data_IF_690305967972
#
_entry.id   IF_690305967972
#
_cell.length_a   1.000
_cell.length_b   1.000
_cell.length_c   1.000
_cell.angle_alpha   90.00
_cell.angle_beta   90.00
_cell.angle_gamma   90.00
#
_symmetry.space_group_name_H-M   'P 1'
#
loop_
_entity.id
_entity.type
_entity.pdbx_description
1 polymer ?
#
# COMPACT_ATOMS: atom_id res chain seq x y z
N UNK A 1 -9.76 26.74 8.47
CA UNK A 1 -8.56 27.08 8.17
C UNK A 1 -7.22 25.79 8.72
N UNK A 2 -7.10 24.84 7.30
CA UNK A 2 -6.50 23.81 7.76
C UNK A 2 -4.62 24.46 7.29
N UNK A 3 -4.13 24.17 8.39
CA UNK A 3 -2.70 25.50 8.42
C UNK A 3 -1.48 24.26 7.17
N UNK A 4 -0.89 24.87 6.80
CA UNK A 4 0.17 24.33 5.39
C UNK A 4 1.13 23.30 6.55
N UNK A 5 1.16 23.63 7.58
CA UNK A 5 1.98 23.13 8.34
C UNK A 5 1.38 20.76 7.78
N UNK A 6 0.37 20.66 8.52
CA UNK A 6 -0.91 19.37 8.69
C UNK A 6 -0.59 18.92 7.39
N UNK A 7 -0.91 19.55 5.99
CA UNK A 7 -0.79 19.01 5.06
C UNK A 7 0.80 18.07 4.36
N UNK A 8 2.20 18.99 4.70
CA UNK A 8 3.27 18.59 4.58
C UNK A 8 3.61 17.47 5.62
N UNK A 9 3.22 17.67 6.66
CA UNK A 9 3.40 16.52 7.76
C UNK A 9 2.63 15.48 7.60
N UNK A 10 1.33 15.18 7.00
CA UNK A 10 0.80 14.28 6.32
C UNK A 10 1.06 13.38 5.06
N UNK A 11 1.69 14.21 4.14
CA UNK A 11 2.48 14.14 3.23
C UNK A 11 3.67 13.04 4.11
N UNK A 12 4.35 13.67 4.54
CA UNK A 12 5.65 12.96 4.93
C UNK A 12 5.71 11.57 5.76
N UNK A 13 3.98 11.44 6.72
CA UNK A 13 4.05 10.36 7.11
C UNK A 13 3.70 9.19 5.89
N UNK A 14 3.03 9.50 4.87
CA UNK A 14 2.69 8.42 3.55
C UNK A 14 3.98 8.32 3.11
N UNK A 15 5.25 8.88 2.98
CA UNK A 15 6.23 8.86 2.28
C UNK A 15 6.74 7.77 3.74
N UNK A 16 7.10 8.00 4.92
CA UNK A 16 7.82 7.00 5.48
C UNK A 16 6.84 5.88 5.26
N UNK A 17 5.94 5.77 5.55
CA UNK A 17 4.62 4.20 4.99
C UNK A 17 4.76 3.44 4.29
N UNK A 18 5.22 4.54 2.52
CA UNK A 18 5.98 3.95 1.71
C UNK A 18 6.81 3.43 1.73
N UNK A 19 8.13 3.92 1.93
CA UNK A 19 9.45 3.52 2.55
C UNK A 19 9.56 2.20 3.57
N UNK A 20 8.75 2.03 4.37
CA UNK A 20 8.70 1.38 5.03
C UNK A 20 8.43 -0.75 4.55
N UNK A 21 6.88 0.01 3.35
CA UNK A 21 6.39 -1.04 2.13
C UNK A 21 7.67 -1.68 1.46
N UNK A 22 8.51 -0.32 0.93
CA UNK A 22 9.28 -0.99 -0.21
C UNK A 22 10.51 -1.98 0.56
N UNK A 23 10.18 -2.08 1.51
CA UNK A 23 11.28 -3.22 2.40
C UNK A 23 10.56 -4.84 2.49
N UNK A 24 9.15 -4.68 2.26
CA UNK A 24 8.25 -5.72 2.40
C UNK A 24 8.81 -6.65 1.20
N UNK A 25 9.46 -6.51 0.16
CA UNK A 25 9.93 -7.45 -0.68
C UNK A 25 11.15 -8.22 -0.50
N UNK A 26 12.19 -7.48 -0.27
CA UNK A 26 13.48 -7.76 0.57
C UNK A 26 13.23 -8.96 1.60
N UNK A 27 12.31 -8.47 2.81
CA UNK A 27 11.84 -9.46 3.80
C UNK A 27 11.27 -10.75 3.60
N UNK A 28 10.30 -10.52 2.62
CA UNK A 28 9.41 -11.68 1.85
C UNK A 28 10.64 -12.52 1.14
N UNK A 29 11.71 -12.25 0.40
CA UNK A 29 12.58 -13.24 -0.35
C UNK A 29 13.64 -13.73 0.53
N UNK A 30 13.93 -13.03 1.51
CA UNK A 30 14.59 -13.78 2.84
C UNK A 30 13.73 -14.89 3.06
N UNK A 31 12.63 -14.34 3.62
CA UNK A 31 11.64 -15.80 4.58
C UNK A 31 11.38 -16.74 3.40
N UNK A 32 11.64 -16.56 1.95
CA UNK A 32 11.68 -17.54 1.01
C UNK A 32 12.73 -18.45 0.94
N UNK A 33 13.61 -17.73 1.07
CA UNK A 33 14.76 -18.62 1.14
C UNK A 33 15.34 -19.47 2.46
N UNK A 34 14.30 -19.53 3.37
CA UNK A 34 14.67 -20.26 4.42
C UNK A 34 13.97 -21.67 4.25
N UNK A 35 13.20 -21.53 3.65
CA UNK A 35 12.27 -22.96 3.02
C UNK A 35 11.21 -22.95 2.49
N UNK A 36 10.26 -23.84 3.13
CA UNK A 36 8.94 -24.16 2.40
C UNK A 36 7.99 -22.91 2.83
N UNK A 37 7.62 -21.84 2.48
CA UNK A 37 6.36 -21.02 2.67
C UNK A 37 5.73 -20.51 1.60
N UNK A 38 4.49 -20.10 1.55
CA UNK A 38 4.03 -19.95 0.98
C UNK A 38 3.10 -18.19 1.07
N UNK A 39 2.66 -17.21 0.13
CA UNK A 39 2.63 -16.09 0.13
C UNK A 39 1.24 -15.80 1.48
N UNK A 40 0.39 -16.94 1.34
CA UNK A 40 -1.53 -16.34 2.22
C UNK A 40 -0.83 -16.47 3.66
N UNK A 41 0.76 -17.50 3.80
CA UNK A 41 0.79 -17.75 5.20
C UNK A 41 1.18 -16.54 5.53
N UNK A 42 2.40 -16.25 5.01
CA UNK A 42 3.48 -14.90 5.06
C UNK A 42 2.25 -13.48 5.47
N UNK A 43 1.46 -13.34 4.40
CA UNK A 43 0.70 -12.54 4.45
C UNK A 43 -0.95 -12.41 5.84
N UNK A 44 -0.99 -13.82 6.02
CA UNK A 44 -1.66 -13.98 7.08
C UNK A 44 -1.24 -13.71 8.60
N UNK A 45 0.25 -14.31 8.63
CA UNK A 45 1.32 -13.86 9.57
C UNK A 45 1.65 -12.40 10.49
N UNK A 46 1.46 -11.75 9.02
CA UNK A 46 1.95 -10.19 8.69
C UNK A 46 0.62 -9.64 9.34
N UNK A 47 -0.69 -9.77 8.94
CA UNK A 47 -2.14 -9.40 9.66
C UNK A 47 -2.16 -10.06 10.67
N UNK A 48 -1.90 -11.03 11.28
CA UNK A 48 -2.19 -11.92 12.68
C UNK A 48 -1.07 -11.31 13.76
N UNK A 49 -0.02 -10.24 13.44
CA UNK A 49 0.86 -9.99 14.51
C UNK A 49 0.15 -8.23 14.47
N UNK A 50 0.06 -7.70 13.28
CA UNK A 50 -0.34 -6.35 13.71
C UNK A 50 -1.93 -6.16 13.85
N UNK A 51 -2.60 -6.89 13.72
CA UNK A 51 -4.06 -7.15 14.69
C UNK A 51 -3.93 -6.53 16.67
N UNK A 52 -2.92 -7.87 17.00
CA UNK A 52 -3.20 -7.56 18.08
C UNK A 52 -1.82 -5.89 18.13
N UNK A 53 -1.38 -5.90 17.85
CA UNK A 53 -0.60 -4.75 18.06
C UNK A 53 -1.81 -2.82 17.28
N UNK A 54 -2.79 -3.14 17.09
CA UNK A 54 -3.57 -1.84 16.34
C UNK A 54 -4.41 -2.17 17.76
N UNK A 55 -4.76 -3.53 18.47
CA UNK A 55 -5.90 -3.21 19.75
C UNK A 55 -5.34 -2.70 20.49
N UNK A 56 -4.23 -2.85 20.97
CA UNK A 56 -3.30 -2.77 21.88
C UNK A 56 -3.19 -1.11 22.28
N UNK A 57 -2.90 -0.41 20.97
CA UNK A 57 -2.46 0.64 20.60
C UNK A 57 -3.83 1.71 20.13
N UNK A 58 -4.65 1.02 20.13
CA UNK A 58 -5.73 1.72 20.50
C UNK A 58 -6.96 1.41 21.54
N UNK A 59 -6.42 0.47 22.53
CA UNK A 59 -7.13 0.40 23.91
C UNK A 59 -6.21 1.19 24.77
N UNK A 60 -5.31 1.54 24.51
CA UNK A 60 -5.03 2.50 25.14
C UNK A 60 -4.72 4.14 24.76
N UNK A 61 -5.07 4.41 23.76
CA UNK A 61 -5.48 5.43 23.46
C UNK A 61 -7.29 5.93 23.82
N UNK A 62 -7.90 5.09 23.40
CA UNK A 62 -9.58 5.11 23.30
C UNK A 62 -10.45 4.82 24.54
N UNK A 63 -9.74 3.49 25.39
CA UNK A 63 -10.24 2.47 25.87
C UNK A 63 -11.62 2.00 25.40
N UNK A 64 -12.67 2.39 26.14
CA UNK A 64 -14.13 1.31 26.01
C UNK A 64 -14.58 2.38 24.80
N UNK A 65 -13.92 3.36 24.00
CA UNK A 65 -14.77 3.71 22.94
C UNK A 65 -13.94 3.14 21.48
N UNK A 66 -13.09 2.55 21.74
CA UNK A 66 -12.62 1.66 20.78
C UNK A 66 -13.98 0.82 20.28
N UNK A 67 -14.95 0.23 20.41
CA UNK A 67 -15.91 -0.23 20.48
C UNK A 67 -17.19 0.46 20.17
N UNK A 68 -17.15 2.01 20.39
CA UNK A 68 -18.26 2.86 19.85
C UNK A 68 -17.92 3.10 18.61
N UNK A 69 -18.57 2.31 17.93
CA UNK A 69 -18.58 2.72 15.97
C UNK A 69 -20.04 2.43 16.04
N UNK A 70 -20.63 3.23 15.22
CA UNK A 70 -21.46 3.15 14.32
C UNK A 70 -21.90 1.71 12.98
N UNK A 71 -22.66 0.89 13.36
CA UNK A 71 -22.82 -0.20 12.98
C UNK A 71 -22.30 0.03 11.21
N UNK A 72 -23.17 1.31 10.20
CA UNK A 72 -22.50 1.48 9.11
C UNK A 72 -21.30 1.66 9.00
N UNK A 73 -20.31 2.22 9.91
CA UNK A 73 -19.27 2.63 9.26
C UNK A 73 -18.64 1.40 10.34
N UNK A 74 -18.75 0.39 11.07
CA UNK A 74 -17.94 -1.13 10.74
C UNK A 74 -18.61 -1.59 10.23
N UNK A 75 -19.56 -1.80 9.16
CA UNK A 75 -19.71 -2.67 7.81
C UNK A 75 -18.46 -1.68 6.76
N UNK A 76 -18.21 -0.40 6.57
CA UNK A 76 -17.38 -0.20 6.05
C UNK A 76 -15.77 -0.01 5.89
N UNK A 77 -15.81 -0.51 7.60
CA UNK A 77 -14.06 -0.71 8.26
C UNK A 77 -13.89 -2.24 7.74
N UNK A 78 -15.09 -3.09 8.05
CA UNK A 78 -14.98 -4.62 7.69
C UNK A 78 -14.72 -4.90 6.47
N UNK A 79 -15.37 -4.11 5.13
CA UNK A 79 -15.31 -3.91 3.70
C UNK A 79 -13.64 -3.86 3.63
N UNK A 80 -13.44 -2.15 4.29
CA UNK A 80 -11.98 -2.00 4.07
C UNK A 80 -10.78 -2.90 3.83
N UNK A 81 -11.17 -3.91 5.31
CA UNK A 81 -10.68 -5.06 5.47
C UNK A 81 -10.32 -6.20 4.61
N UNK A 82 -11.44 -6.50 4.30
CA UNK A 82 -12.22 -7.35 2.90
C UNK A 82 -11.36 -7.28 1.91
N UNK A 83 -11.11 -5.98 1.62
CA UNK A 83 -10.61 -5.57 0.24
C UNK A 83 -9.53 -5.88 0.55
N UNK A 84 -8.41 -5.07 1.59
CA UNK A 84 -7.23 -5.38 1.73
C UNK A 84 -7.08 -6.97 1.67
N UNK A 85 -7.76 -7.49 2.27
CA UNK A 85 -7.02 -9.63 2.21
C UNK A 85 -7.20 -9.95 0.58
N UNK A 86 -8.45 -9.29 0.19
CA UNK A 86 -8.47 -10.04 -1.23
C UNK A 86 -7.48 -9.32 -2.13
N UNK A 87 -7.41 -7.97 -2.08
CA UNK A 87 -6.04 -7.60 -2.75
C UNK A 87 -4.95 -8.50 -2.66
N UNK A 88 -4.45 -8.38 -1.49
CA UNK A 88 -3.25 -9.28 -1.08
C UNK A 88 -3.43 -11.05 -1.64
N UNK A 89 -4.46 -11.63 -1.72
CA UNK A 89 -4.71 -12.99 -2.61
C UNK A 89 -4.72 -13.39 -3.55
N UNK A 90 -5.41 -11.74 -4.48
CA UNK A 90 -5.29 -11.80 -6.06
C UNK A 90 -3.56 -11.16 -6.30
N UNK A 91 -2.96 -10.64 -5.73
CA UNK A 91 -1.73 -10.01 -5.71
C UNK A 91 -1.08 -11.93 -5.74
N UNK A 92 -1.04 -12.05 -4.90
CA UNK A 92 -0.20 -14.02 -4.77
C UNK A 92 -0.80 -14.63 -5.59
N UNK A 93 -2.34 -14.60 -5.93
CA UNK A 93 -2.18 -15.77 -7.55
C UNK A 93 -2.04 -15.08 -8.45
N UNK A 94 -1.93 -13.79 -8.72
CA UNK A 94 -1.10 -13.12 -10.02
C UNK A 94 0.11 -14.22 -10.23
N UNK A 95 0.83 -14.14 -9.16
CA UNK A 95 2.91 -14.49 -9.45
C UNK A 95 2.93 -15.41 -10.10
N UNK A 96 2.07 -16.73 -9.95
CA UNK A 96 2.55 -18.01 -11.36
C UNK A 96 2.33 -18.01 -12.12
N UNK A 97 1.20 -17.13 -12.57
CA UNK A 97 0.75 -17.18 -14.29
C UNK A 97 1.92 -15.64 -15.22
N UNK A 98 1.67 -14.34 -13.83
CA UNK A 98 2.51 -13.58 -14.75
C UNK A 98 3.66 -13.10 -14.39
N UNK A 99 4.54 -13.86 -13.15
CA UNK A 99 5.30 -13.50 -12.71
C UNK A 99 5.68 -12.37 -11.49
N UNK A 100 6.58 -12.05 -10.70
CA UNK A 100 6.64 -11.13 -9.71
C UNK A 100 6.35 -9.69 -10.56
N UNK A 101 7.48 -9.37 -11.19
CA UNK A 101 7.79 -8.34 -11.75
C UNK A 101 6.75 -7.42 -12.34
N UNK A 102 5.70 -8.30 -12.92
CA UNK A 102 4.47 -8.26 -13.98
C UNK A 102 3.52 -7.79 -12.88
N UNK A 103 3.10 -9.17 -11.95
CA UNK A 103 2.00 -8.92 -11.33
C UNK A 103 2.56 -7.09 -9.87
N UNK A 104 3.74 -7.33 -9.78
CA UNK A 104 3.91 -5.96 -9.05
C UNK A 104 3.41 -4.55 -9.59
N UNK A 105 4.06 -4.69 -11.23
CA UNK A 105 3.64 -3.83 -12.17
C UNK A 105 2.39 -3.04 -11.73
N UNK A 106 1.88 -3.73 -12.24
CA UNK A 106 0.18 -3.65 -12.48
C UNK A 106 -0.39 -3.44 -11.15
N UNK A 107 0.09 -4.35 -9.86
CA UNK A 107 -0.90 -3.68 -8.87
C UNK A 107 -0.52 -2.45 -8.29
N UNK A 108 0.64 -2.26 -8.35
CA UNK A 108 0.87 -0.77 -7.73
C UNK A 108 0.61 0.35 -9.15
N UNK A 109 0.86 0.27 -10.27
CA UNK A 109 0.75 1.40 -10.80
C UNK A 109 -1.11 1.32 -11.31
N UNK A 110 -1.74 0.48 -11.72
CA UNK A 110 -3.04 0.75 -11.75
C UNK A 110 -3.60 1.25 -10.68
N UNK A 111 -3.55 0.88 -9.57
CA UNK A 111 -4.03 1.67 -8.15
C UNK A 111 -4.86 3.17 -8.03
N UNK A 112 -3.53 4.42 -8.36
CA UNK A 112 -3.56 5.49 -7.98
C UNK A 112 -4.54 5.70 -10.01
N UNK A 113 -4.42 5.12 -10.73
CA UNK A 113 -5.16 5.60 -11.81
C UNK A 113 -7.02 5.36 -11.31
N UNK A 114 -6.84 3.82 -11.27
CA UNK A 114 -8.25 3.63 -10.33
C UNK A 114 -8.69 4.62 -9.80
N UNK A 115 -7.81 5.34 -8.79
CA UNK A 115 -8.55 5.62 -8.03
C UNK A 115 -8.63 7.56 -8.01
N UNK A 116 -8.01 7.91 -9.32
CA UNK A 116 -8.35 9.09 -9.93
C UNK A 116 -9.83 8.82 -10.71
N UNK A 117 -9.70 7.98 -11.82
CA UNK A 117 -10.96 7.86 -12.15
C UNK A 117 -12.18 7.83 -11.32
N UNK A 118 -12.27 6.88 -10.28
CA UNK A 118 -13.35 6.66 -9.77
C UNK A 118 -13.54 8.00 -8.56
N UNK A 119 -12.57 8.62 -8.16
CA UNK A 119 -12.51 9.99 -7.81
C UNK A 119 -13.20 11.19 -8.52
N UNK A 120 -13.15 11.07 -10.10
CA UNK A 120 -13.45 12.19 -10.62
C UNK A 120 -14.80 11.65 -11.00
N UNK A 121 -15.57 10.23 -11.02
CA UNK A 121 -16.65 10.29 -11.37
C UNK A 121 -17.92 10.60 -9.89
N UNK A 122 -17.18 9.94 -9.01
CA UNK A 122 -17.92 10.09 -7.75
C UNK A 122 -18.37 11.04 -6.90
N UNK A 123 -16.90 11.79 -6.66
CA UNK A 123 -16.83 13.03 -5.93
C UNK A 123 -16.84 14.35 -6.74
N UNK A 124 -16.48 14.19 -7.91
CA UNK A 124 -16.51 15.13 -9.06
C UNK A 124 -15.17 16.07 -9.16
N UNK A 125 -14.15 15.26 -8.21
CA UNK A 125 -13.07 16.19 -7.56
C UNK A 125 -12.65 16.37 -9.33
N UNK A 126 -12.37 17.66 -9.49
CA UNK A 126 -11.74 18.10 -10.84
C UNK A 126 -10.50 17.76 -10.74
N UNK A 127 -9.66 16.56 -11.21
CA UNK A 127 -7.81 16.38 -11.40
C UNK A 127 -7.72 17.69 -12.19
N UNK A 128 -6.57 18.48 -10.75
CA UNK A 128 -5.91 19.43 -11.47
C UNK A 128 -5.22 19.19 -12.89
N UNK A 129 -4.40 19.36 -13.24
CA UNK A 129 -3.33 19.03 -14.68
C UNK A 129 -2.35 19.14 -13.86
N UNK A 130 -1.67 19.34 -12.56
CA UNK A 130 -0.84 19.13 -11.91
C UNK A 130 -0.75 17.96 -11.84
N UNK A 131 -2.20 17.57 -10.85
CA UNK A 131 -1.97 15.84 -10.23
C UNK A 131 -2.19 15.38 -11.13
N UNK A 132 -2.61 15.10 -12.84
CA UNK A 132 -2.17 14.64 -13.94
C UNK A 132 -1.56 14.41 -14.40
N UNK A 133 -0.37 15.78 -14.25
CA UNK A 133 1.07 15.18 -14.71
C UNK A 133 1.81 14.72 -13.57
N UNK A 134 1.54 14.41 -12.30
CA UNK A 134 2.23 13.90 -11.68
C UNK A 134 1.88 12.32 -11.57
N UNK A 135 0.37 12.26 -11.29
CA UNK A 135 0.40 10.56 -11.81
C UNK A 135 1.14 10.29 -13.14
N UNK A 136 0.76 10.62 -14.36
CA UNK A 136 1.02 10.09 -15.60
C UNK A 136 3.19 9.72 -15.00
N UNK A 137 3.60 11.12 -14.78
CA UNK A 137 5.17 11.02 -14.31
C UNK A 137 4.87 9.68 -13.18
N UNK A 138 4.20 9.55 -12.14
CA UNK A 138 4.54 8.47 -11.66
C UNK A 138 4.31 7.50 -11.85
N UNK A 139 3.52 6.96 -12.82
CA UNK A 139 3.38 5.61 -13.79
C UNK A 139 4.47 5.36 -14.35
N UNK A 140 4.20 6.41 -15.06
CA UNK A 140 5.61 6.37 -16.11
C UNK A 140 7.08 5.76 -15.33
N UNK A 141 7.65 6.91 -14.72
CA UNK A 141 8.40 6.50 -13.60
C UNK A 141 8.60 5.11 -13.51
N UNK A 142 7.37 4.23 -12.48
CA UNK A 142 7.48 3.01 -12.16
C UNK A 142 7.58 2.26 -13.15
N UNK A 143 6.81 2.23 -14.45
CA UNK A 143 7.09 1.61 -15.77
C UNK A 143 8.64 1.33 -15.71
N UNK A 144 9.37 2.59 -15.89
CA UNK A 144 10.47 2.61 -16.64
C UNK A 144 11.84 1.76 -15.10
N UNK A 145 11.19 2.16 -14.07
CA UNK A 145 12.01 1.14 -13.20
C UNK A 145 11.95 -0.13 -12.78
N UNK A 146 10.60 -0.41 -13.12
CA UNK A 146 10.49 -1.82 -12.74
C UNK A 146 10.95 -2.97 -14.22
N UNK A 147 10.62 -1.79 -15.25
CA UNK A 147 11.41 -2.51 -16.98
C UNK A 147 12.89 -2.73 -16.75
N UNK A 148 13.48 -1.95 -15.90
CA UNK A 148 14.98 -2.31 -15.95
C UNK A 148 15.42 -3.27 -15.59
N UNK A 149 14.55 -3.74 -14.67
CA UNK A 149 15.14 -5.39 -13.72
C UNK A 149 15.35 -6.17 -14.46
N UNK A 150 16.48 -7.09 -14.70
CA UNK A 150 17.31 -7.89 -15.77
C UNK A 150 16.01 -9.47 -15.90
N UNK A 151 15.39 -9.73 -14.82
CA UNK A 151 14.45 -10.93 -14.85
C UNK A 151 13.16 -10.68 -15.62
N UNK A 152 12.24 -9.51 -16.24
CA UNK A 152 11.22 -9.97 -17.04
C UNK A 152 11.12 -10.64 -17.99
N UNK A 153 12.28 -11.35 -18.69
CA UNK A 153 12.02 -12.19 -19.92
C UNK A 153 11.84 -13.37 -19.95
N UNK A 154 11.66 -13.56 -18.34
CA UNK A 154 11.41 -15.81 -18.33
C UNK A 154 9.50 -15.89 -18.12
N UNK A 155 9.15 -15.73 -18.96
CA UNK A 155 8.41 -17.02 -19.24
C UNK A 155 7.04 -16.21 -20.34
N UNK A 156 6.06 -16.65 -21.11
CA UNK A 156 4.64 -16.54 -21.52
C UNK A 156 3.59 -15.90 -20.26
N UNK A 157 3.92 -14.41 -21.09
CA UNK A 157 2.80 -13.45 -19.63
C UNK A 157 1.32 -14.44 -19.92
N UNK A 158 0.51 -14.96 -18.64
CA UNK A 158 -1.18 -15.80 -18.87
C UNK A 158 -1.86 -14.22 -18.44
N UNK A 159 -2.40 -14.33 -19.10
CA UNK A 159 -4.02 -12.95 -19.04
C UNK A 159 -4.66 -13.47 -17.80
N UNK A 160 -4.48 -14.62 -17.76
CA UNK A 160 -5.37 -14.77 -16.02
C UNK A 160 -4.28 -14.17 -14.87
N UNK A 161 -3.16 -14.32 -14.95
CA UNK A 161 -1.98 -13.38 -14.27
C UNK A 161 -2.45 -11.85 -14.17
N UNK A 162 -2.28 -11.60 -15.13
CA UNK A 162 -2.80 -9.83 -15.75
C UNK A 162 -3.69 -9.34 -14.97
N UNK A 163 -5.07 -10.08 -15.28
CA UNK A 163 -6.21 -10.26 -14.69
C UNK A 163 -6.21 -10.25 -12.85
N UNK A 164 -5.58 -11.54 -12.57
CA UNK A 164 -5.54 -11.57 -11.45
C UNK A 164 -4.92 -10.10 -10.55
N UNK A 165 -3.55 -9.82 -11.18
CA UNK A 165 -2.86 -8.59 -10.63
C UNK A 165 -3.80 -7.39 -10.94
N UNK A 166 -4.95 -6.96 -11.73
CA UNK A 166 -5.49 -5.83 -12.32
C UNK A 166 -6.71 -6.52 -10.91
N UNK A 167 -7.17 -7.32 -10.61
CA UNK A 167 -8.62 -7.45 -9.14
C UNK A 167 -7.38 -6.78 -8.16
N UNK A 168 -6.34 -7.03 -8.04
CA UNK A 168 -5.29 -6.85 -6.53
C UNK A 168 -5.43 -5.24 -6.64
N UNK A 169 -5.56 -4.46 -7.71
CA UNK A 169 -5.23 -3.45 -7.41
C UNK A 169 -6.54 -2.36 -7.64
N UNK A 170 -8.02 -2.88 -8.18
CA UNK A 170 -8.96 -2.53 -7.94
C UNK A 170 -9.32 -2.86 -6.35
N UNK A 171 -8.76 -3.93 -5.89
CA UNK A 171 -9.65 -4.41 -4.25
C UNK A 171 -8.58 -2.67 -3.32
N UNK A 172 -6.79 -3.14 -3.58
CA UNK A 172 -6.62 -2.09 -2.85
C UNK A 172 -7.10 -0.36 -3.31
N UNK A 173 -7.28 -0.07 -4.38
CA UNK A 173 -8.10 0.89 -4.44
C UNK A 173 -9.41 1.20 -3.28
N UNK A 174 -10.30 -0.19 -3.91
CA UNK A 174 -11.35 0.21 -2.96
C UNK A 174 -11.25 0.45 -1.14
N UNK A 175 -10.62 -0.49 -0.31
CA UNK A 175 -9.57 -0.19 0.67
C UNK A 175 -9.13 1.30 0.81
N UNK A 176 -8.45 2.11 -0.22
CA UNK A 176 -8.39 3.47 0.44
C UNK A 176 -9.67 4.28 -0.11
N UNK A 177 -10.31 4.20 -1.00
CA UNK A 177 -11.43 4.64 -1.34
C UNK A 177 -12.72 4.40 -0.42
N UNK A 178 -12.99 3.29 0.02
CA UNK A 178 -13.94 2.85 1.81
C UNK A 178 -13.90 3.97 2.58
N UNK A 179 -12.52 4.37 2.64
CA UNK A 179 -12.45 5.46 3.78
C UNK A 179 -12.98 6.83 3.92
N UNK A 180 -13.19 7.18 2.61
CA UNK A 180 -14.16 8.74 2.26
C UNK A 180 -15.68 8.15 2.50
N UNK A 181 -16.10 6.58 2.71
CA UNK A 181 -17.47 6.00 2.82
C UNK A 181 -17.85 6.45 4.68
N UNK A 182 -16.81 6.80 5.46
CA UNK A 182 -16.62 6.78 7.04
C UNK A 182 -17.78 7.85 6.79
N UNK A 183 -18.79 7.89 7.83
CA UNK A 183 -19.50 9.11 8.13
C UNK A 183 -19.02 10.29 9.86
N UNK A 184 -18.16 9.19 10.65
CA UNK A 184 -17.40 9.45 11.86
C UNK A 184 -15.97 9.90 11.63
N UNK A 185 -15.96 10.72 12.79
CA UNK A 185 -14.33 11.03 13.18
C UNK A 185 -13.69 9.76 13.82
N UNK A 186 -13.24 8.47 12.92
CA UNK A 186 -12.91 7.93 13.87
C UNK A 186 -10.85 7.69 13.77
N UNK A 187 -10.54 7.67 14.86
CA UNK A 187 -9.15 7.63 15.19
C UNK A 187 -8.45 6.41 13.82
N UNK A 188 -7.25 6.30 12.77
CA UNK A 188 -6.67 5.76 12.29
C UNK A 188 -6.45 4.50 12.94
N UNK A 189 -5.75 4.27 14.45
CA UNK A 189 -5.82 3.07 14.82
C UNK A 189 -6.67 1.88 15.12
N UNK A 190 -8.35 2.70 15.30
CA UNK A 190 -9.47 2.08 15.40
C UNK A 190 -9.69 1.55 14.11
N UNK A 191 -9.55 2.13 12.74
CA UNK A 191 -10.26 1.72 11.55
C UNK A 191 -8.87 0.23 11.37
N UNK A 192 -7.76 0.50 11.27
CA UNK A 192 -6.55 0.17 10.91
C UNK A 192 -6.78 -1.28 12.10
N UNK A 193 -7.55 -1.03 13.32
CA UNK A 193 -8.13 -2.38 14.31
C UNK A 193 -8.82 -3.25 13.88
N UNK A 194 -9.82 -2.70 13.00
CA UNK A 194 -11.26 -3.15 12.66
C UNK A 194 -10.85 -4.30 11.13
N UNK A 195 -9.99 -3.62 10.22
CA UNK A 195 -10.12 -3.44 8.86
C UNK A 195 -8.29 -4.53 9.04
N UNK A 196 -7.91 -4.64 9.66
CA UNK A 196 -6.71 -5.71 9.40
C UNK A 196 -7.27 -7.18 11.03
N UNK A 197 -7.98 -6.74 12.02
CA UNK A 197 -8.72 -7.84 12.09
C UNK A 197 -9.82 -8.62 11.19
N UNK A 198 -10.42 -7.75 10.46
CA UNK A 198 -11.12 -8.64 9.44
C UNK A 198 -10.71 -9.52 8.47
N UNK A 199 -9.53 -8.41 7.74
CA UNK A 199 -8.56 -9.37 6.96
C UNK A 199 -7.69 -10.45 7.51
N UNK A 200 -7.37 -10.61 8.76
CA UNK A 200 -6.94 -11.62 9.44
C UNK A 200 -7.79 -12.66 9.65
N UNK A 201 -8.83 -12.59 9.73
CA UNK A 201 -10.35 -13.45 10.33
C UNK A 201 -10.15 -14.04 8.57
N UNK A 202 -10.46 -12.92 7.75
CA UNK A 202 -10.90 -13.76 6.17
C UNK A 202 -9.61 -14.40 5.81
N UNK A 203 -8.62 -14.28 6.03
CA UNK A 203 -7.16 -14.68 5.17
C UNK A 203 -7.20 -16.00 6.13
N UNK A 204 -7.46 -16.29 7.65
CA UNK A 204 -7.80 -17.48 8.81
C UNK A 204 -8.33 -18.69 7.89
N UNK A 205 -9.34 -18.23 7.38
CA UNK A 205 -10.80 -18.86 6.73
C UNK A 205 -10.13 -19.55 5.09
N UNK A 206 -9.49 -18.18 4.45
CA UNK A 206 -8.97 -19.03 3.22
C UNK A 206 -8.11 -20.01 3.38
N UNK A 207 -6.87 -19.64 4.62
CA UNK A 207 -6.02 -20.78 4.69
C UNK A 207 -6.10 -21.85 5.50
N UNK A 208 -7.81 -22.12 5.89
CA UNK A 208 -8.04 -23.36 6.20
C UNK A 208 -8.35 -24.16 5.22
N UNK A 209 -8.03 -23.69 4.14
CA UNK A 209 -7.89 -25.03 2.69
C UNK A 209 -6.81 -25.15 2.55
N UNK A 210 -5.96 -24.23 2.61
CA UNK A 210 -4.50 -24.63 2.02
C UNK A 210 -2.85 -24.71 3.85
N UNK A 211 -2.61 -25.68 3.52
CA UNK A 211 -1.77 -25.82 4.66
C UNK A 211 -0.72 -24.64 5.22
N UNK A 212 -1.19 -23.96 6.44
CA UNK A 212 -0.84 -22.92 7.21
C UNK A 212 0.60 -23.27 7.36
N UNK A 213 1.61 -22.30 6.86
CA UNK A 213 3.44 -23.04 7.17
C UNK A 213 4.05 -22.22 8.90
N UNK A 214 3.82 -22.53 9.38
CA UNK A 214 4.41 -22.04 10.60
C UNK A 214 5.84 -22.28 10.95
N UNK A 215 6.23 -22.77 10.45
CA UNK A 215 7.63 -23.61 10.86
C UNK A 215 8.77 -22.73 10.14
N UNK A 216 9.55 -22.11 11.23
CA UNK A 216 10.14 -20.75 10.52
C UNK A 216 11.46 -21.10 11.64
N UNK A 217 12.89 -20.96 10.80
CA UNK A 217 13.76 -20.21 11.86
C UNK A 217 13.89 -19.34 13.20
N UNK A 218 14.64 -19.05 13.77
CA UNK A 218 14.46 -17.88 15.11
C UNK A 218 14.82 -16.76 14.02
N UNK A 219 15.55 -16.61 13.62
CA UNK A 219 15.42 -15.48 12.43
C UNK A 219 14.66 -14.88 11.09
N UNK A 220 13.41 -16.28 11.29
CA UNK A 220 12.57 -16.05 10.07
C UNK A 220 11.57 -15.77 11.28
N UNK A 221 11.27 -16.00 12.27
CA UNK A 221 10.41 -15.64 12.82
C UNK A 221 10.47 -13.93 13.61
N UNK A 222 11.78 -13.47 13.54
CA UNK A 222 12.12 -11.79 13.32
C UNK A 222 11.84 -10.80 12.52
N UNK A 223 12.11 -11.81 11.38
CA UNK A 223 11.70 -11.23 9.95
C UNK A 223 10.17 -10.86 9.73
N UNK A 224 9.38 -12.01 10.68
CA UNK A 224 8.04 -11.90 10.66
C UNK A 224 7.18 -10.82 11.54
N UNK A 225 7.82 -10.65 12.70
CA UNK A 225 7.84 -9.19 13.41
C UNK A 225 7.87 -8.06 13.03
N UNK A 226 9.00 -8.02 12.71
CA UNK A 226 9.69 -6.92 11.32
C UNK A 226 8.31 -6.72 10.77
N UNK A 227 8.20 -7.30 9.70
CA UNK A 227 7.17 -7.35 8.90
C UNK A 227 5.49 -6.67 9.32
N UNK A 228 5.43 -7.93 10.39
CA UNK A 228 3.91 -6.89 11.09
C UNK A 228 4.46 -5.78 12.27
N UNK A 229 5.10 -5.82 12.58
CA UNK A 229 5.37 -4.35 13.52
C UNK A 229 5.59 -3.34 12.62
N UNK A 230 6.27 -3.36 11.43
CA UNK A 230 7.28 -2.26 11.35
C UNK A 230 6.19 -1.66 10.01
N UNK A 231 6.21 -2.43 8.79
CA UNK A 231 5.19 -2.08 7.61
C UNK A 231 4.01 -2.69 7.38
N UNK A 232 3.63 -3.31 8.18
CA UNK A 232 1.79 -3.62 8.95
C UNK A 232 1.52 -2.52 9.74
N UNK A 233 1.88 -2.72 11.11
CA UNK A 233 1.58 -1.95 11.75
C UNK A 233 1.59 -0.61 12.00
N UNK A 234 3.24 -0.29 12.06
CA UNK A 234 3.24 1.31 11.83
C UNK A 234 3.07 1.72 10.46
N UNK A 235 3.65 1.28 9.35
CA UNK A 235 3.38 2.39 7.95
C UNK A 235 1.50 2.26 7.82
N UNK A 236 1.05 0.99 8.33
CA UNK A 236 -0.28 1.61 7.92
C UNK A 236 -1.34 2.40 8.27
N UNK A 237 -0.76 2.39 9.86
CA UNK A 237 -1.31 3.43 10.94
C UNK A 237 -0.59 4.98 10.55
N UNK A 238 0.70 5.05 9.85
CA UNK A 238 1.18 6.49 9.24
C UNK A 238 0.26 6.47 8.45
N UNK A 239 -0.09 5.88 7.09
CA UNK A 239 -0.53 6.01 5.91
C UNK A 239 -1.99 6.20 6.31
N UNK A 240 -2.53 5.70 6.88
CA UNK A 240 -4.40 6.02 7.25
C UNK A 240 -4.30 7.38 8.62
N UNK A 241 -3.06 7.82 8.95
CA UNK A 241 -3.24 9.20 9.86
C UNK A 241 -2.88 10.25 8.59
N UNK A 242 -1.86 10.11 7.94
CA UNK A 242 -1.71 11.00 6.31
C UNK A 242 -2.92 11.17 5.87
N UNK A 243 -3.55 10.28 5.52
CA UNK A 243 -5.06 9.88 5.03
C UNK A 243 -5.92 11.19 5.58
N UNK A 244 -5.85 11.67 6.27
CA UNK A 244 -6.65 12.83 6.95
C UNK A 244 -6.88 13.89 6.22
N UNK A 245 -5.67 14.38 5.96
CA UNK A 245 -5.77 15.88 4.96
C UNK A 245 -5.73 15.40 3.73
N UNK A 246 -4.92 14.78 2.98
CA UNK A 246 -4.82 14.20 1.70
C UNK A 246 -5.50 13.08 0.61
N UNK A 247 -5.92 14.12 -0.14
CA UNK A 247 -6.92 13.03 -1.17
C UNK A 247 -6.22 11.82 -1.05
N UNK A 248 -7.27 11.14 -1.56
CA UNK A 248 -6.91 9.53 -1.92
C UNK A 248 -5.89 9.07 -3.44
N UNK A 249 -6.14 10.34 -4.29
CA UNK A 249 -5.21 10.74 -5.64
C UNK A 249 -3.79 11.03 -5.38
N UNK A 250 -4.03 11.88 -3.74
CA UNK A 250 -2.40 12.07 -3.96
C UNK A 250 -1.66 11.37 -3.06
N UNK A 251 -2.26 10.62 -1.88
CA UNK A 251 -1.74 9.35 -1.48
C UNK A 251 -1.44 8.63 -1.87
N UNK A 252 -2.08 8.01 -3.03
CA UNK A 252 -2.44 7.23 -3.76
C UNK A 252 -0.79 7.05 -4.96
N UNK A 253 -0.62 8.45 -5.43
CA UNK A 253 0.46 9.06 -6.17
C UNK A 253 1.79 8.52 -5.39
N UNK A 254 2.09 9.34 -3.42
CA UNK A 254 2.91 9.44 -3.12
C UNK A 254 3.45 7.99 -2.48
N UNK A 255 2.40 7.02 -2.46
CA UNK A 255 3.04 5.68 -2.53
C UNK A 255 3.74 4.82 -3.60
N UNK A 256 3.80 5.53 -4.66
CA UNK A 256 4.72 4.74 -5.53
C UNK A 256 5.79 5.41 -4.76
N UNK A 257 6.58 5.80 -3.93
CA UNK A 257 7.65 6.07 -3.12
C UNK A 257 8.23 4.38 -2.85
N UNK A 258 6.98 3.60 -2.79
CA UNK A 258 7.22 2.04 -2.45
C UNK A 258 8.41 0.97 -3.29
N UNK A 259 7.96 1.29 -5.17
CA UNK A 259 8.84 0.44 -5.58
C UNK A 259 9.96 1.53 -5.66
N UNK A 260 10.36 2.79 -5.47
CA UNK A 260 12.13 3.14 -5.72
C UNK A 260 12.50 3.06 -4.44
N UNK A 261 12.00 3.02 -3.19
CA UNK A 261 12.87 2.26 -2.54
C UNK A 261 12.96 0.81 -2.15
N UNK A 262 11.94 0.29 -2.74
CA UNK A 262 12.51 -1.60 -3.38
C UNK A 262 13.80 -1.14 -4.04
N UNK A 263 13.96 -0.59 -5.20
CA UNK A 263 15.01 -0.22 -5.88
C UNK A 263 16.08 0.12 -5.34
N UNK A 264 15.94 1.15 -5.15
CA UNK A 264 17.36 1.28 -3.74
C UNK A 264 18.35 0.66 -3.09
N UNK A 265 16.82 -0.72 -2.66
CA UNK A 265 17.41 -1.16 -1.35
C UNK A 265 18.33 -2.89 -2.31
N UNK A 266 17.29 -2.48 -3.09
CA UNK A 266 17.78 -4.00 -4.11
C UNK A 266 19.41 -3.43 -4.32
N UNK A 267 19.68 -2.27 -5.01
CA UNK A 267 21.27 -1.94 -5.28
C UNK A 267 22.20 -1.56 -5.00
N UNK A 268 21.75 -1.65 -3.19
CA UNK A 268 22.71 -1.31 -2.25
C UNK A 268 22.75 -2.33 -1.61
N UNK A 269 21.99 -3.54 -1.29
CA UNK A 269 21.70 -5.01 -0.47
C UNK A 269 22.48 -5.76 -1.57
N UNK A 270 22.15 -5.92 -2.64
CA UNK A 270 22.11 -6.87 -3.90
C UNK A 270 23.26 -6.62 -5.28
N UNK A 271 23.47 -5.12 -4.89
CA UNK A 271 24.19 -4.03 -5.93
C UNK A 271 23.78 -4.45 -7.22
N UNK A 272 22.30 -4.92 -7.53
CA UNK A 272 21.79 -4.70 -8.65
C UNK A 272 21.87 -3.44 -9.27
N UNK A 273 22.47 -2.94 -10.23
CA UNK A 273 23.11 -2.12 -11.18
C UNK A 273 21.66 -1.64 -12.11
N UNK A 274 20.92 -0.36 -11.32
CA UNK A 274 19.62 0.22 -12.19
C UNK A 274 19.47 0.54 -13.57
N UNK A 275 20.92 0.72 -14.21
CA UNK A 275 20.64 1.13 -15.54
C UNK A 275 20.14 2.68 -16.05
N UNK A 276 20.34 2.82 -17.05
CA UNK A 276 20.05 4.40 -17.39
C UNK A 276 18.26 4.64 -17.19
N UNK A 277 17.86 3.46 -17.55
CA UNK A 277 16.03 3.12 -17.46
C UNK A 277 15.42 3.29 -15.97
N UNK A 278 16.28 2.90 -15.19
CA UNK A 278 15.75 3.24 -13.54
C UNK A 278 16.22 4.06 -13.15
N UNK A 279 17.34 4.47 -13.40
CA UNK A 279 18.08 6.31 -12.99
C UNK A 279 16.77 6.67 -13.61
N UNK A 280 16.02 7.43 -14.98
CA UNK A 280 15.41 7.81 -15.50
C UNK A 280 13.70 7.79 -14.93
N UNK A 281 13.42 6.29 -14.39
CA UNK A 281 12.38 6.07 -13.94
C UNK A 281 12.62 6.74 -12.16
N UNK A 282 13.70 6.30 -11.77
CA UNK A 282 13.59 6.96 -10.15
C UNK A 282 13.46 8.80 -10.48
N UNK A 283 13.98 9.42 -11.44
CA UNK A 283 13.86 10.70 -11.70
C UNK A 283 12.64 11.04 -11.85
N UNK A 284 11.53 10.19 -12.86
CA UNK A 284 10.08 10.84 -13.03
C UNK A 284 9.64 10.60 -11.62
N UNK A 285 9.39 9.60 -10.88
CA UNK A 285 9.00 8.78 -9.49
C UNK A 285 9.10 10.53 -8.17
N UNK A 286 10.74 11.07 -8.43
CA UNK A 286 10.57 11.83 -7.25
C UNK A 286 10.28 13.31 -7.80
N UNK A 287 10.36 13.09 -9.56
CA UNK A 287 9.76 14.67 -9.66
C UNK A 287 8.12 14.84 -9.66
N UNK A 288 7.89 13.22 -9.93
CA UNK A 288 5.99 13.76 -9.46
C UNK A 288 6.08 14.05 -8.32
N UNK A 289 6.39 13.35 -7.10
CA UNK A 289 6.30 13.93 -5.98
C UNK A 289 6.57 15.07 -4.87
N UNK A 290 7.69 15.74 -6.18
CA UNK A 290 8.14 16.98 -5.81
C UNK A 290 6.61 18.10 -6.32
N UNK A 291 6.39 17.76 -7.45
CA UNK A 291 5.32 18.30 -7.68
C UNK A 291 4.10 18.79 -7.50
N UNK A 292 3.62 17.36 -6.60
CA UNK A 292 2.52 17.65 -6.01
C UNK A 292 2.84 17.88 -4.57
N UNK A 293 3.93 18.23 -4.09
CA UNK A 293 4.44 18.84 -2.60
C UNK A 293 4.77 20.59 -2.95
N UNK A 294 5.11 20.78 -4.49
CA UNK A 294 5.13 22.39 -4.39
C UNK A 294 3.86 23.12 -5.08
N UNK A 295 2.95 22.18 -5.59
CA UNK A 295 1.57 22.06 -6.23
C UNK A 295 0.59 22.57 -5.06
N UNK A 296 0.41 21.91 -3.84
CA UNK A 296 0.09 21.76 -2.72
C UNK A 296 0.13 23.20 -1.87
N UNK A 297 1.18 23.39 -1.99
CA UNK A 297 1.73 24.78 -1.41
C UNK A 297 1.16 26.12 -2.12
N UNK A 298 1.22 26.15 -3.52
CA UNK A 298 0.51 27.24 -4.49
C UNK A 298 -1.04 27.13 -4.66
N UNK A 299 -1.40 26.43 -4.29
CA UNK A 299 -3.03 26.01 -4.18
C UNK A 299 -3.86 27.08 -2.73
N UNK A 300 -2.72 27.21 -1.42
CA UNK A 300 -3.14 27.83 -0.46
C UNK A 300 -3.64 29.35 -0.42
N UNK A 301 -1.95 29.69 -1.62
CA UNK A 301 -1.70 31.45 -2.07
C UNK A 301 -2.65 32.18 -2.70
N UNK A 302 -3.45 31.31 -3.20
CA UNK A 302 -4.16 32.16 -4.14
C UNK A 302 -5.88 32.13 -3.72
N UNK A 303 -5.99 32.33 -3.07
CA UNK A 303 -7.47 32.80 -1.87
C UNK A 303 -6.98 34.22 -1.39
N UNK A 304 -7.64 35.07 -1.94
CA UNK A 304 -7.39 36.47 -1.49
C UNK A 304 -8.79 36.70 -1.12
N UNK A 305 -9.44 37.00 0.19
CA UNK A 305 -10.40 37.37 0.88
C UNK A 305 -11.99 37.62 0.05
#
# INVERSE_FOLDING_TARGET
>A
MFSQHTSRRDFLLIVCASVSWGTIGIANQALYAYGATNALSLTFLRLAIATPLFFLASWTRLGRRLFHIKHRDLAVMMCMGSMMALSQTFYVAAIPSAGVSISTLIAICAVPVIIALISALMTRERLTPLTLFALVGAVGGTVLLVAARPHLNEGSVSFLGVFFAFLSACAYAGFILCRRLLTGSYHPLQINFVAFGTGTLLLLFCTSSTRLMLVYPASGWLLLLYLGCVPSALGYALFQTGMRSLSATVASIVTMCEPLTAALLAWILFREELGPFGLLGAGFLLGAMAVILLGDASTVQSDPD
#
